data_IF_548232318957
#
_entry.id   IF_548232318957
#
_cell.length_a   1.000
_cell.length_b   1.000
_cell.length_c   1.000
_cell.angle_alpha   90.00
_cell.angle_beta   90.00
_cell.angle_gamma   90.00
#
_symmetry.space_group_name_H-M   'P 1'
#
loop_
_entity.id
_entity.type
_entity.pdbx_description
1 polymer ?
#
# COMPACT_ATOMS: atom_id res chain seq x y z
N UNK A 1 9.69 20.02 18.73
CA UNK A 1 8.37 20.10 18.66
C UNK A 1 7.87 21.25 17.90
N UNK A 2 7.40 22.15 18.73
CA UNK A 2 6.72 23.21 18.61
C UNK A 2 7.49 24.43 18.39
N UNK A 3 8.80 24.88 17.76
CA UNK A 3 9.84 25.52 17.59
C UNK A 3 9.61 25.63 15.97
N UNK A 4 9.91 24.33 15.13
CA UNK A 4 9.45 23.83 13.64
C UNK A 4 8.52 24.19 12.95
N UNK A 5 7.20 24.18 13.66
CA UNK A 5 5.97 24.30 13.21
C UNK A 5 5.50 25.79 13.37
N UNK A 6 6.27 26.94 13.85
CA UNK A 6 5.97 28.43 14.25
C UNK A 6 6.52 29.41 12.61
N UNK A 7 8.01 28.62 12.41
CA UNK A 7 8.61 29.28 11.53
C UNK A 7 7.96 28.88 9.87
N UNK A 8 7.40 28.49 10.01
CA UNK A 8 6.60 28.05 8.32
C UNK A 8 5.51 28.53 8.44
N UNK A 9 4.57 28.93 9.38
CA UNK A 9 3.06 29.21 9.52
C UNK A 9 2.79 30.09 8.27
N UNK A 10 3.73 30.90 7.86
CA UNK A 10 3.40 32.43 7.03
C UNK A 10 3.53 32.26 5.27
N UNK A 11 4.33 30.82 5.16
CA UNK A 11 4.42 31.14 3.49
C UNK A 11 3.71 29.34 2.90
N UNK A 12 3.15 28.42 4.02
CA UNK A 12 2.25 27.20 3.45
C UNK A 12 2.36 26.29 4.47
N UNK A 13 1.64 25.42 4.16
CA UNK A 13 1.59 24.66 4.54
C UNK A 13 2.87 23.39 5.31
N UNK A 14 3.15 23.04 6.47
CA UNK A 14 4.23 22.64 6.28
C UNK A 14 3.70 21.44 7.66
N UNK A 15 4.39 19.99 7.46
CA UNK A 15 3.77 19.16 7.52
C UNK A 15 5.08 17.76 8.37
N UNK A 16 5.19 18.25 9.95
CA UNK A 16 6.45 17.42 10.82
C UNK A 16 6.15 16.31 11.41
N UNK A 17 6.66 15.06 10.42
CA UNK A 17 5.88 13.72 11.11
C UNK A 17 7.17 12.91 11.44
N UNK A 18 7.57 11.96 12.86
CA UNK A 18 8.26 11.88 13.30
C UNK A 18 8.19 9.96 12.74
N UNK A 19 9.23 9.43 12.32
CA UNK A 19 9.71 8.24 11.21
C UNK A 19 10.55 7.86 12.35
N UNK A 20 10.27 6.48 12.05
CA UNK A 20 10.95 5.18 12.84
C UNK A 20 11.58 5.96 14.25
N UNK A 21 12.59 6.06 14.26
CA UNK A 21 13.36 6.12 15.82
C UNK A 21 13.40 7.52 16.27
N UNK A 22 13.37 7.98 17.59
CA UNK A 22 13.25 9.08 17.71
C UNK A 22 13.59 10.27 17.40
N UNK A 23 15.37 10.04 16.48
CA UNK A 23 15.83 10.79 16.54
C UNK A 23 15.68 11.13 14.38
N UNK A 24 14.84 10.71 13.62
CA UNK A 24 14.03 11.05 12.61
C UNK A 24 12.94 11.62 12.52
N UNK A 25 13.19 12.35 11.62
CA UNK A 25 11.93 13.47 11.35
C UNK A 25 11.54 13.53 10.07
N UNK A 26 10.49 13.48 9.17
CA UNK A 26 10.02 14.09 8.05
C UNK A 26 9.27 15.80 7.51
N UNK A 27 10.41 16.13 7.57
CA UNK A 27 9.14 17.48 6.79
C UNK A 27 9.27 17.44 5.36
N UNK A 28 7.45 18.00 5.18
CA UNK A 28 6.97 18.46 4.13
C UNK A 28 6.40 19.60 4.27
N UNK A 29 6.58 20.41 3.05
CA UNK A 29 6.15 21.37 2.77
C UNK A 29 5.80 21.62 1.16
N UNK A 30 4.80 22.65 1.09
CA UNK A 30 4.38 22.89 -0.09
C UNK A 30 4.89 24.38 -0.55
N UNK A 31 5.71 25.05 -0.36
CA UNK A 31 6.49 26.08 -0.13
C UNK A 31 6.85 26.20 -1.84
N UNK A 32 7.04 26.86 -2.01
CA UNK A 32 6.80 27.57 -3.87
C UNK A 32 6.91 25.86 -4.59
N UNK A 33 5.93 24.95 -4.59
CA UNK A 33 5.94 24.00 -5.26
C UNK A 33 5.91 23.83 -6.49
N UNK A 34 5.33 24.68 -6.95
CA UNK A 34 4.87 24.85 -8.72
C UNK A 34 6.01 25.99 -9.63
N UNK A 35 7.21 26.30 -8.60
CA UNK A 35 8.65 26.65 -8.79
C UNK A 35 9.46 25.75 -9.08
N UNK A 36 10.25 26.00 -10.46
CA UNK A 36 11.64 24.73 -10.78
C UNK A 36 12.09 25.44 -10.79
N UNK A 37 12.87 26.54 -10.24
CA UNK A 37 14.31 27.50 -10.19
C UNK A 37 14.86 26.79 -9.45
N UNK A 38 16.29 26.38 -9.88
CA UNK A 38 16.87 25.06 -8.52
C UNK A 38 17.60 26.39 -7.45
N UNK A 39 16.95 26.92 -7.45
CA UNK A 39 17.56 28.15 -6.43
C UNK A 39 16.68 27.50 -5.30
N UNK A 40 15.41 27.15 -6.00
CA UNK A 40 14.04 27.29 -4.28
C UNK A 40 14.68 26.06 -3.62
N UNK A 41 15.51 25.07 -3.99
CA UNK A 41 15.95 24.12 -3.34
C UNK A 41 16.90 24.50 -1.96
N UNK A 42 17.83 25.24 -2.74
CA UNK A 42 18.96 26.12 -1.36
C UNK A 42 18.21 27.17 -1.15
N UNK A 43 16.98 27.59 -1.17
CA UNK A 43 16.25 28.18 -0.47
C UNK A 43 15.35 27.61 1.06
N UNK A 44 15.06 26.67 0.31
CA UNK A 44 14.50 25.85 1.36
C UNK A 44 15.39 24.63 2.61
N UNK A 45 16.35 25.03 2.11
CA UNK A 45 17.73 24.07 2.64
C UNK A 45 17.81 24.91 3.44
N UNK A 46 18.24 26.47 3.39
CA UNK A 46 18.80 27.25 4.16
C UNK A 46 17.72 27.91 5.11
N UNK A 47 16.38 27.68 4.84
CA UNK A 47 15.31 27.85 6.21
C UNK A 47 15.12 26.69 6.67
N UNK A 48 15.39 25.72 6.37
CA UNK A 48 15.43 24.12 7.06
C UNK A 48 16.52 24.36 8.30
N UNK A 49 17.90 24.59 7.79
CA UNK A 49 18.87 25.36 8.99
C UNK A 49 18.64 26.26 9.94
N UNK A 50 18.16 27.05 9.28
CA UNK A 50 17.85 28.13 10.64
C UNK A 50 17.07 27.68 11.20
N UNK A 51 16.15 27.23 11.11
CA UNK A 51 14.77 26.31 11.75
C UNK A 51 15.25 25.34 12.65
N UNK A 52 16.50 24.63 12.62
CA UNK A 52 16.97 23.36 13.36
C UNK A 52 18.84 23.83 13.60
N UNK A 53 18.93 24.77 13.79
CA UNK A 53 20.17 25.03 13.98
C UNK A 53 20.32 25.49 15.78
N UNK A 54 18.81 25.35 16.56
CA UNK A 54 18.62 25.39 18.04
C UNK A 54 19.52 23.91 18.59
N UNK A 55 19.14 23.20 17.65
CA UNK A 55 18.68 21.70 17.60
C UNK A 55 19.94 20.49 17.40
N UNK A 56 20.97 21.48 16.32
CA UNK A 56 22.10 20.78 15.91
C UNK A 56 23.60 21.56 17.08
N UNK A 57 24.40 20.66 16.92
CA UNK A 57 25.78 20.84 17.75
C UNK A 57 26.20 22.59 17.43
N UNK A 58 27.01 23.11 18.23
CA UNK A 58 27.51 24.14 18.02
C UNK A 58 28.73 24.28 16.78
N UNK A 59 28.35 25.08 16.03
CA UNK A 59 29.73 24.82 14.81
C UNK A 59 28.95 24.19 13.34
N UNK A 60 27.99 23.51 13.14
CA UNK A 60 27.65 22.47 12.02
C UNK A 60 27.68 23.70 11.14
N UNK A 61 27.67 23.42 9.62
CA UNK A 61 27.58 23.45 8.96
C UNK A 61 26.56 23.41 8.05
N UNK A 62 26.35 24.78 6.78
CA UNK A 62 25.19 23.97 5.94
C UNK A 62 25.61 22.72 4.89
N UNK A 63 26.73 22.49 4.69
CA UNK A 63 27.17 21.37 4.03
C UNK A 63 27.16 20.32 4.94
N UNK A 64 27.38 20.05 5.97
CA UNK A 64 27.70 18.92 6.89
C UNK A 64 25.76 18.71 7.34
N UNK A 65 24.84 19.55 7.26
CA UNK A 65 23.41 18.96 7.11
C UNK A 65 22.75 18.42 6.39
N UNK A 66 23.26 18.69 4.52
CA UNK A 66 23.07 17.74 3.14
C UNK A 66 23.77 17.19 3.55
N UNK A 67 25.07 16.88 3.69
CA UNK A 67 25.69 14.83 3.96
C UNK A 67 25.08 14.78 4.93
N UNK A 68 25.28 14.61 6.02
CA UNK A 68 25.20 13.53 7.45
C UNK A 68 23.90 13.71 7.84
N UNK A 69 23.18 15.01 7.85
CA UNK A 69 21.64 14.79 8.44
C UNK A 69 20.60 14.86 8.03
N UNK A 70 20.74 15.41 6.49
CA UNK A 70 19.56 15.02 5.48
C UNK A 70 19.96 13.74 4.59
N UNK A 71 18.55 12.73 5.17
CA UNK A 71 19.38 11.44 4.22
C UNK A 71 18.71 11.13 2.82
N UNK A 72 17.22 11.78 2.86
CA UNK A 72 16.66 12.00 1.94
C UNK A 72 15.75 13.06 1.43
N UNK A 73 15.91 13.81 0.08
CA UNK A 73 15.43 15.07 -0.09
C UNK A 73 14.82 14.46 -1.41
N UNK A 74 13.05 14.84 -1.76
CA UNK A 74 12.81 14.28 -2.45
C UNK A 74 11.31 15.47 -2.65
N UNK A 75 11.43 15.94 -3.86
CA UNK A 75 10.74 17.23 -4.80
C UNK A 75 9.41 16.57 -5.26
N UNK A 76 8.00 16.75 -4.99
CA UNK A 76 7.32 16.01 -5.70
C UNK A 76 6.19 17.38 -6.36
N UNK A 77 6.28 18.05 -7.13
CA UNK A 77 5.50 19.00 -8.28
C UNK A 77 3.99 18.49 -8.08
N UNK A 78 3.37 19.41 -8.38
CA UNK A 78 1.71 18.87 -8.37
C UNK A 78 1.35 18.75 -9.48
N UNK A 79 1.79 18.66 -10.73
CA UNK A 79 2.16 17.94 -11.89
C UNK A 79 2.52 16.31 -11.58
N UNK A 80 3.38 15.84 -10.85
CA UNK A 80 4.21 14.77 -10.99
C UNK A 80 2.93 14.11 -9.84
N UNK A 81 2.76 14.50 -8.88
CA UNK A 81 1.26 13.74 -7.93
C UNK A 81 0.34 13.26 -8.79
N UNK A 82 0.03 14.46 -9.56
CA UNK A 82 -1.58 14.35 -10.50
C UNK A 82 -1.39 12.91 -11.34
N UNK A 83 -0.01 12.98 -11.91
CA UNK A 83 0.50 11.63 -12.77
C UNK A 83 0.19 10.68 -12.09
N UNK A 84 0.92 10.62 -11.21
CA UNK A 84 1.61 9.59 -10.14
C UNK A 84 -0.16 9.30 -9.76
N UNK A 85 -1.09 9.74 -9.37
CA UNK A 85 -2.10 9.00 -9.23
C UNK A 85 -3.25 8.54 -10.69
N UNK A 86 -3.22 9.40 -11.47
CA UNK A 86 -3.45 9.37 -12.59
C UNK A 86 -3.39 7.52 -13.31
N UNK A 87 -1.77 7.45 -13.36
CA UNK A 87 -1.08 6.41 -13.54
C UNK A 87 -1.55 5.02 -12.28
N UNK A 88 -1.40 5.32 -11.23
CA UNK A 88 -2.20 4.31 -10.25
C UNK A 88 -3.36 3.59 -10.36
N UNK A 89 -4.76 4.71 -10.66
CA UNK A 89 -5.82 4.47 -11.06
C UNK A 89 -6.18 3.91 -12.19
N UNK A 90 -5.25 4.18 -13.32
CA UNK A 90 -4.99 3.19 -14.67
C UNK A 90 -4.34 1.59 -14.68
N UNK A 91 -3.21 1.90 -13.58
CA UNK A 91 -2.70 0.48 -13.41
C UNK A 91 -3.39 -0.74 -12.58
N UNK A 92 -4.12 -0.14 -11.80
CA UNK A 92 -5.55 -1.20 -10.97
C UNK A 92 -6.56 -1.54 -11.81
N UNK A 93 -6.95 -0.52 -12.41
CA UNK A 93 -8.12 -0.78 -13.08
C UNK A 93 -7.28 -1.96 -14.40
N UNK A 94 -6.69 -1.67 -14.75
CA UNK A 94 -5.61 -2.58 -16.24
C UNK A 94 -5.53 -4.25 -15.33
N UNK A 95 -4.76 -3.89 -13.93
CA UNK A 95 -4.41 -4.99 -13.86
C UNK A 95 -5.86 -6.03 -13.40
N UNK A 96 -7.15 -5.04 -12.97
CA UNK A 96 -8.22 -5.76 -12.69
C UNK A 96 -8.59 -6.37 -13.91
N UNK A 97 -8.69 -5.94 -15.17
CA UNK A 97 -9.47 -6.39 -16.66
C UNK A 97 -8.79 -7.73 -16.63
N UNK A 98 -7.24 -7.53 -16.75
CA UNK A 98 -6.18 -8.27 -16.69
C UNK A 98 -7.00 -9.84 -15.98
N UNK A 99 -6.67 -10.07 -14.92
CA UNK A 99 -6.90 -10.46 -13.94
C UNK A 99 -8.21 -11.26 -14.64
N UNK A 100 -9.59 -10.50 -14.75
CA UNK A 100 -11.14 -10.89 -15.12
C UNK A 100 -11.11 -11.89 -16.45
N UNK A 101 -9.92 -11.11 -17.40
CA UNK A 101 -9.81 -11.98 -18.85
C UNK A 101 -9.10 -13.32 -18.54
N UNK A 102 -8.33 -12.96 -17.50
CA UNK A 102 -7.36 -14.54 -17.42
C UNK A 102 -7.90 -15.71 -16.71
N UNK A 103 -9.03 -15.40 -15.89
CA UNK A 103 -10.02 -16.06 -15.31
C UNK A 103 -10.97 -16.29 -16.28
N UNK A 104 -11.29 -15.79 -16.72
CA UNK A 104 -12.50 -16.06 -18.02
C UNK A 104 -12.00 -17.03 -19.11
N UNK A 105 -10.78 -16.64 -19.27
CA UNK A 105 -10.28 -17.93 -20.08
C UNK A 105 -10.03 -19.19 -19.36
N UNK A 106 -9.27 -19.35 -18.60
CA UNK A 106 -8.81 -19.97 -17.85
C UNK A 106 -10.23 -21.31 -17.28
N UNK A 107 -11.30 -20.66 -17.33
CA UNK A 107 -12.30 -21.08 -16.68
C UNK A 107 -13.50 -21.28 -17.12
N UNK A 108 -13.18 -20.10 -18.37
CA UNK A 108 -14.75 -20.59 -19.71
C UNK A 108 -15.90 -19.98 -19.15
N UNK A 109 -16.04 -19.68 -17.99
CA UNK A 109 -17.18 -19.37 -17.63
C UNK A 109 -17.11 -17.74 -16.73
N UNK A 110 -18.37 -17.27 -16.82
CA UNK A 110 -18.38 -15.58 -16.53
C UNK A 110 -18.64 -15.58 -15.53
N UNK A 111 -19.06 -16.57 -14.20
CA UNK A 111 -19.76 -16.41 -13.04
C UNK A 111 -17.90 -16.43 -12.42
N UNK A 112 -17.49 -17.04 -12.27
CA UNK A 112 -16.22 -17.21 -12.16
C UNK A 112 -15.36 -15.81 -12.15
N UNK A 113 -15.54 -15.15 -13.45
CA UNK A 113 -14.82 -14.06 -13.54
C UNK A 113 -15.53 -12.91 -12.83
N UNK A 114 -16.53 -13.13 -12.72
CA UNK A 114 -17.05 -11.73 -11.95
C UNK A 114 -17.18 -12.19 -10.49
N UNK A 115 -17.07 -12.91 -9.80
CA UNK A 115 -16.80 -13.78 -8.72
C UNK A 115 -15.39 -13.04 -8.59
N UNK A 116 -14.20 -13.49 -8.98
CA UNK A 116 -13.17 -13.00 -8.84
C UNK A 116 -12.85 -11.66 -9.05
N UNK A 117 -13.55 -11.00 -9.90
CA UNK A 117 -13.71 -9.18 -9.91
C UNK A 117 -14.06 -8.51 -8.73
N UNK A 118 -15.04 -8.92 -8.15
CA UNK A 118 -15.87 -8.44 -7.05
C UNK A 118 -14.95 -8.94 -5.79
N UNK A 119 -14.65 -9.82 -5.21
CA UNK A 119 -13.40 -10.67 -4.81
C UNK A 119 -12.03 -9.18 -4.81
N UNK A 120 -11.32 -9.22 -5.82
CA UNK A 120 -10.46 -8.08 -5.35
C UNK A 120 -11.06 -6.47 -5.57
N UNK A 121 -11.93 -5.97 -5.83
CA UNK A 121 -11.64 -5.02 -5.99
C UNK A 121 -12.60 -4.97 -4.41
N UNK A 122 -13.59 -5.78 -3.94
CA UNK A 122 -13.63 -5.49 -2.16
C UNK A 122 -12.43 -5.28 -1.66
N UNK A 123 -11.40 -6.13 -1.79
CA UNK A 123 -10.21 -6.23 -1.22
C UNK A 123 -9.21 -5.00 -1.31
N UNK A 124 -9.49 -4.83 -2.89
CA UNK A 124 -8.26 -3.41 -3.29
C UNK A 124 -9.41 -1.85 -2.13
N UNK A 125 -10.96 -1.68 -2.25
CA UNK A 125 -11.60 -0.86 -1.01
C UNK A 125 -11.57 -0.68 -0.15
N UNK A 126 -11.58 -2.06 0.93
CA UNK A 126 -11.31 -2.11 1.94
C UNK A 126 -9.61 -1.86 2.76
N UNK A 127 -8.70 -2.23 1.83
CA UNK A 127 -6.76 -1.62 1.73
C UNK A 127 -7.26 0.08 1.85
N UNK A 128 -7.90 0.60 0.81
CA UNK A 128 -8.14 1.99 0.57
C UNK A 128 -8.79 2.67 1.79
N UNK A 129 -9.68 2.04 2.15
CA UNK A 129 -10.70 2.38 3.30
C UNK A 129 -9.63 2.62 4.75
N UNK A 130 -8.82 1.30 5.12
CA UNK A 130 -8.47 1.06 6.32
C UNK A 130 -6.86 2.40 6.41
N UNK A 131 -6.54 2.74 5.16
CA UNK A 131 -5.50 3.57 5.22
C UNK A 131 -5.92 5.06 5.42
N UNK A 132 -7.15 5.60 4.82
CA UNK A 132 -7.80 6.51 5.33
C UNK A 132 -8.14 6.66 6.58
N UNK A 133 -8.63 5.05 7.21
CA UNK A 133 -9.12 5.77 8.83
C UNK A 133 -8.39 5.66 9.63
N UNK A 134 -7.03 4.96 9.36
CA UNK A 134 -5.81 4.64 10.14
C UNK A 134 -4.59 6.05 10.14
N UNK A 135 -4.47 6.56 9.36
CA UNK A 135 -3.51 8.11 8.77
C UNK A 135 -2.81 8.41 10.17
N UNK A 136 -4.41 8.49 10.88
CA UNK A 136 -4.06 9.74 11.99
C UNK A 136 -3.58 9.01 13.43
N UNK A 137 -4.01 7.29 13.29
CA UNK A 137 -3.60 6.80 14.53
C UNK A 137 -2.62 5.67 14.54
N UNK A 138 -1.45 5.43 13.32
CA UNK A 138 -0.59 4.85 13.13
C UNK A 138 0.76 5.88 13.32
N UNK A 139 2.06 4.93 14.20
CA UNK A 139 3.10 6.35 14.13
C UNK A 139 3.58 6.13 13.51
N UNK A 140 3.70 5.44 12.11
CA UNK A 140 3.97 5.44 10.61
C UNK A 140 3.27 6.37 9.57
N UNK A 141 3.84 6.57 8.50
CA UNK A 141 3.44 7.45 7.69
C UNK A 141 2.71 6.38 7.00
N UNK A 142 1.41 6.65 6.73
CA UNK A 142 0.65 5.92 5.33
C UNK A 142 -0.22 6.48 4.20
N UNK A 143 0.69 7.52 3.83
CA UNK A 143 0.64 8.14 2.54
C UNK A 143 0.33 7.23 1.32
N UNK A 144 -0.45 7.77 0.74
CA UNK A 144 -0.36 6.99 -0.88
C UNK A 144 0.71 7.22 -1.68
N UNK A 145 1.09 6.59 -1.67
CA UNK A 145 2.87 6.58 -2.76
C UNK A 145 2.56 5.58 -3.67
N UNK A 146 3.98 5.48 -4.33
CA UNK A 146 4.13 4.80 -5.30
C UNK A 146 4.31 2.89 -4.81
N UNK A 147 4.92 3.19 -3.49
CA UNK A 147 5.15 2.14 -2.84
C UNK A 147 3.96 1.47 -2.48
N UNK A 148 2.66 2.27 -1.72
CA UNK A 148 1.43 1.56 -1.90
C UNK A 148 1.08 0.93 -2.80
N UNK A 149 1.11 1.83 -4.30
CA UNK A 149 0.27 1.18 -5.72
C UNK A 149 1.03 0.13 -5.45
N UNK A 150 2.29 -0.47 -5.58
CA UNK A 150 2.68 -1.72 -5.73
C UNK A 150 2.41 -2.44 -4.58
N UNK A 151 2.37 -2.00 -3.60
CA UNK A 151 1.59 -2.90 -2.43
C UNK A 151 0.12 -3.88 -2.98
N UNK A 152 -0.91 -2.92 -3.53
CA UNK A 152 -1.78 -3.32 -4.28
C UNK A 152 -1.85 -3.82 -5.50
N UNK A 153 -1.23 -3.72 -6.24
CA UNK A 153 -0.42 -4.79 -7.18
C UNK A 153 -0.73 -6.05 -6.87
N UNK A 154 0.94 -5.77 -6.05
CA UNK A 154 1.28 -7.09 -5.17
C UNK A 154 0.24 -8.19 -4.60
N UNK A 155 -0.79 -7.43 -3.93
CA UNK A 155 -1.88 -8.02 -3.42
C UNK A 155 -3.13 -8.48 -4.20
N UNK A 156 -3.13 -7.67 -5.13
CA UNK A 156 -4.02 -8.63 -6.20
C UNK A 156 -3.71 -9.40 -6.95
N UNK A 157 -2.22 -9.47 -7.14
CA UNK A 157 -1.63 -10.60 -7.82
C UNK A 157 -1.80 -11.90 -6.89
N UNK A 158 -1.40 -11.83 -5.29
CA UNK A 158 -1.34 -12.80 -4.77
C UNK A 158 -2.80 -13.37 -4.42
N UNK A 159 -3.71 -12.21 -4.41
CA UNK A 159 -5.13 -13.33 -4.31
C UNK A 159 -5.75 -13.80 -5.29
N UNK A 160 -5.19 -13.69 -6.72
CA UNK A 160 -5.89 -14.36 -7.64
C UNK A 160 -5.00 -15.64 -7.62
N UNK A 161 -4.39 -16.00 -6.67
CA UNK A 161 -3.34 -17.33 -6.44
C UNK A 161 -4.49 -18.54 -6.04
N UNK A 162 -4.92 -17.52 -4.89
CA UNK A 162 -5.90 -18.68 -3.66
C UNK A 162 -7.48 -18.91 -4.40
N UNK A 163 -7.43 -17.51 -5.21
CA UNK A 163 -9.14 -17.83 -6.23
C UNK A 163 -9.34 -18.39 -7.23
N UNK A 164 -7.75 -18.87 -8.05
CA UNK A 164 -7.78 -20.02 -8.77
C UNK A 164 -7.73 -20.78 -8.67
N UNK A 165 -7.08 -21.63 -6.91
CA UNK A 165 -7.41 -23.05 -6.42
C UNK A 165 -8.72 -23.53 -5.77
N UNK A 166 -9.66 -22.94 -5.34
CA UNK A 166 -10.32 -22.49 -5.05
C UNK A 166 -11.52 -22.51 -6.06
N UNK A 167 -11.56 -22.24 -7.19
CA UNK A 167 -12.13 -22.13 -8.49
C UNK A 167 -12.32 -23.28 -9.10
N UNK A 168 -11.01 -23.74 -9.47
CA UNK A 168 -10.67 -25.53 -9.97
C UNK A 168 -11.00 -26.36 -8.89
N UNK A 169 -11.03 -26.25 -7.77
CA UNK A 169 -11.73 -27.32 -6.97
C UNK A 169 -13.32 -27.23 -6.77
N UNK A 170 -14.10 -25.95 -7.10
CA UNK A 170 -15.46 -25.81 -7.38
C UNK A 170 -16.08 -26.39 -8.87
N UNK A 171 -15.29 -26.44 -9.77
CA UNK A 171 -15.43 -26.59 -10.96
C UNK A 171 -14.80 -28.53 -10.68
N UNK A 172 -14.09 -28.96 -10.23
CA UNK A 172 -13.88 -30.51 -10.37
C UNK A 172 -14.83 -31.16 -9.67
N UNK A 173 -15.20 -30.36 -8.39
CA UNK A 173 -16.38 -30.84 -7.87
C UNK A 173 -18.13 -30.75 -8.33
N UNK A 174 -18.16 -30.22 -8.71
CA UNK A 174 -18.98 -30.09 -9.89
C UNK A 174 -19.04 -30.85 -11.11
N UNK A 175 -18.28 -31.25 -11.49
CA UNK A 175 -18.05 -32.19 -12.50
C UNK A 175 -18.17 -34.04 -12.21
N UNK A 176 -17.53 -34.02 -11.31
CA UNK A 176 -17.78 -35.27 -10.26
C UNK A 176 -19.41 -35.49 -9.92
N UNK A 177 -20.03 -34.36 -9.30
CA UNK A 177 -21.64 -34.26 -8.89
C UNK A 177 -22.38 -33.25 -9.72
N UNK A 178 -22.71 -33.70 -10.65
CA UNK A 178 -23.73 -32.78 -11.47
C UNK A 178 -24.93 -33.12 -11.39
N UNK A 179 -25.36 -33.42 -10.81
CA UNK A 179 -27.09 -33.96 -10.06
C UNK A 179 -27.01 -33.65 -8.48
N UNK A 180 -25.83 -32.92 -7.54
CA UNK A 180 -25.80 -32.87 -6.61
C UNK A 180 -26.33 -30.94 -6.68
N UNK A 181 -26.97 -30.55 -5.55
CA UNK A 181 -27.65 -29.05 -5.31
C UNK A 181 -25.87 -28.34 -5.50
N UNK A 182 -26.09 -27.28 -5.86
CA UNK A 182 -25.22 -26.56 -6.40
C UNK A 182 -24.23 -26.11 -5.32
N UNK A 183 -25.49 -25.28 -4.36
CA UNK A 183 -24.78 -25.00 -2.60
C UNK A 183 -24.07 -25.87 -1.63
N UNK A 184 -24.34 -27.34 -1.55
CA UNK A 184 -23.71 -28.22 -1.36
C UNK A 184 -22.14 -28.54 -1.96
N UNK A 185 -22.26 -28.54 -3.41
CA UNK A 185 -20.98 -28.88 -3.71
C UNK A 185 -19.97 -27.68 -3.72
N UNK A 186 -20.53 -25.95 -3.50
CA UNK A 186 -19.67 -25.58 -3.34
C UNK A 186 -18.71 -25.54 -2.14
N UNK A 187 -19.95 -25.63 -1.04
CA UNK A 187 -19.51 -25.88 0.14
C UNK A 187 -18.42 -27.07 0.50
N UNK A 188 -18.50 -27.74 0.13
CA UNK A 188 -17.55 -29.55 0.23
C UNK A 188 -16.65 -28.63 -0.65
N UNK A 189 -16.57 -28.29 -1.53
CA UNK A 189 -15.02 -28.12 -2.65
C UNK A 189 -14.29 -26.87 -1.47
N UNK A 190 -15.37 -25.59 -1.08
CA UNK A 190 -14.74 -24.40 0.21
C UNK A 190 -14.07 -25.60 1.14
N UNK A 191 -13.97 -26.24 1.86
CA UNK A 191 -14.12 -27.22 2.75
C UNK A 191 -12.84 -27.63 2.72
N UNK A 192 -12.63 -28.39 1.08
CA UNK A 192 -11.71 -29.20 0.67
C UNK A 192 -10.21 -28.52 0.50
N UNK A 193 -10.75 -27.08 0.58
CA UNK A 193 -9.18 -26.07 0.05
C UNK A 193 -9.09 -25.32 1.62
N UNK A 194 -10.04 -25.22 2.43
CA UNK A 194 -9.69 -24.22 3.16
C UNK A 194 -8.41 -24.49 4.24
N UNK A 195 -8.01 -25.46 4.52
CA UNK A 195 -6.80 -25.87 5.29
C UNK A 195 -5.83 -25.26 4.50
N UNK A 196 -5.72 -25.50 3.50
CA UNK A 196 -4.31 -25.03 2.29
C UNK A 196 -4.22 -23.72 2.10
N UNK A 197 -5.07 -22.86 1.79
CA UNK A 197 -5.29 -21.69 1.94
C UNK A 197 -5.58 -20.78 2.84
N UNK A 198 -5.97 -21.56 4.34
CA UNK A 198 -5.32 -20.81 5.62
C UNK A 198 -3.71 -21.03 5.41
N UNK A 199 -3.14 -22.10 5.26
CA UNK A 199 -1.72 -22.34 5.85
C UNK A 199 -0.88 -21.33 4.35
N UNK A 200 -1.17 -21.23 2.99
CA UNK A 200 -0.52 -20.56 2.27
C UNK A 200 -0.59 -19.37 2.96
N UNK A 201 -1.87 -18.92 3.45
CA UNK A 201 -2.22 -17.39 3.85
C UNK A 201 -1.28 -17.08 4.92
N UNK A 202 -1.08 -18.16 6.18
CA UNK A 202 -0.27 -17.95 7.13
C UNK A 202 0.60 -17.98 7.37
N UNK A 203 1.45 -19.04 6.52
CA UNK A 203 3.00 -18.82 6.23
C UNK A 203 3.23 -17.44 5.52
N UNK A 204 2.67 -16.55 4.47
CA UNK A 204 3.15 -15.80 3.72
C UNK A 204 2.95 -14.53 4.75
N UNK A 205 1.80 -14.46 5.63
CA UNK A 205 1.50 -13.25 6.95
C UNK A 205 2.67 -13.76 7.59
N UNK A 206 3.03 -14.66 8.47
CA UNK A 206 4.06 -14.59 9.13
C UNK A 206 5.69 -14.28 8.67
N UNK A 207 5.82 -14.39 7.40
CA UNK A 207 7.21 -13.64 6.85
C UNK A 207 6.83 -12.39 6.73
N UNK A 208 5.65 -11.52 6.26
CA UNK A 208 5.49 -10.45 6.19
C UNK A 208 5.13 -9.53 7.54
N UNK A 209 4.45 -10.22 8.60
CA UNK A 209 4.92 -9.52 10.27
C UNK A 209 6.21 -9.80 10.36
N UNK A 210 7.21 -10.87 10.04
CA UNK A 210 8.41 -10.15 10.53
C UNK A 210 8.88 -8.84 9.76
N UNK A 211 9.04 -8.87 8.26
CA UNK A 211 9.41 -7.95 7.82
C UNK A 211 9.26 -6.19 8.31
N UNK A 212 7.64 -6.42 8.79
CA UNK A 212 6.88 -5.59 9.40
C UNK A 212 7.45 -5.11 10.63
N UNK A 213 7.85 -6.02 11.58
CA UNK A 213 8.47 -6.04 12.67
C UNK A 213 9.85 -5.29 12.88
N UNK A 214 10.61 -5.92 12.17
CA UNK A 214 12.41 -5.77 11.60
C UNK A 214 12.53 -5.24 10.99
N UNK A 215 11.77 -4.73 9.98
CA UNK A 215 11.82 -3.56 8.61
C UNK A 215 12.09 -2.20 8.86
N UNK A 216 13.06 -1.53 8.46
CA UNK A 216 13.05 -0.35 8.79
C UNK A 216 11.55 0.85 8.17
N UNK A 217 11.63 1.92 8.69
CA UNK A 217 10.81 3.04 8.81
C UNK A 217 10.12 2.92 7.24
N UNK A 218 11.24 2.71 6.42
CA UNK A 218 10.48 3.17 4.70
C UNK A 218 9.42 1.96 4.04
N UNK A 219 10.33 1.04 4.71
CA UNK A 219 9.28 -0.27 4.08
C UNK A 219 8.11 -0.73 5.13
N UNK A 220 7.72 -0.08 6.22
CA UNK A 220 6.19 -0.40 7.38
C UNK A 220 5.49 -0.02 6.67
N UNK A 221 5.02 1.00 6.14
CA UNK A 221 3.61 1.05 5.18
C UNK A 221 3.19 0.04 4.15
N UNK A 222 4.31 -0.12 3.33
CA UNK A 222 4.39 -1.13 2.02
C UNK A 222 4.06 -2.86 2.67
N UNK A 223 4.72 -2.96 4.02
CA UNK A 223 4.48 -3.96 4.25
C UNK A 223 3.28 -4.31 5.14
N UNK A 224 2.54 -3.04 5.91
CA UNK A 224 1.52 -2.84 6.57
C UNK A 224 0.13 -3.02 5.03
N UNK A 225 0.21 -2.66 4.43
CA UNK A 225 -0.27 -2.62 3.56
C UNK A 225 -0.77 -4.27 2.85
N UNK A 226 0.62 -5.58 2.56
CA UNK A 226 0.44 -6.73 2.12
C UNK A 226 -0.22 -7.49 3.86
N UNK A 227 0.11 -6.74 4.58
CA UNK A 227 -0.62 -7.59 5.42
C UNK A 227 -2.24 -7.45 5.61
N UNK A 228 -2.51 -6.35 5.71
CA UNK A 228 -4.38 -6.29 5.33
C UNK A 228 -4.94 -6.96 4.17
N UNK A 229 -3.81 -6.82 3.18
CA UNK A 229 -4.07 -7.54 1.72
C UNK A 229 -4.32 -8.98 1.79
N UNK A 230 -3.16 -9.55 2.41
CA UNK A 230 -3.79 -10.47 2.99
C UNK A 230 -4.22 -11.39 3.53
N UNK A 231 -4.55 -10.84 4.93
CA UNK A 231 -6.33 -10.83 5.71
C UNK A 231 -7.25 -11.05 4.83
N UNK A 232 -7.46 -9.53 4.73
CA UNK A 232 -8.99 -9.78 3.77
C UNK A 232 -9.05 -10.27 2.52
N UNK A 233 -8.05 -10.16 1.60
CA UNK A 233 -7.82 -11.12 0.11
C UNK A 233 -8.46 -12.21 0.86
N UNK A 234 -7.84 -13.10 1.68
CA UNK A 234 -8.21 -14.68 2.23
C UNK A 234 -9.59 -14.79 2.16
N UNK A 235 -10.27 -13.95 3.03
CA UNK A 235 -11.51 -13.97 3.34
C UNK A 235 -12.18 -13.42 2.18
N UNK A 236 -12.20 -12.58 1.55
CA UNK A 236 -12.77 -12.31 0.11
C UNK A 236 -12.72 -13.08 -0.44
N UNK A 237 -11.28 -13.88 -1.04
CA UNK A 237 -11.62 -15.49 -2.09
C UNK A 237 -12.34 -16.32 -1.49
N UNK A 238 -12.53 -16.69 0.03
CA UNK A 238 -13.73 -17.62 0.42
C UNK A 238 -14.97 -17.12 0.42
N UNK A 239 -15.50 -16.34 0.69
CA UNK A 239 -16.81 -15.60 1.10
C UNK A 239 -17.60 -14.86 -0.19
N UNK A 240 -16.49 -13.93 -1.13
CA UNK A 240 -16.90 -12.86 -1.59
C UNK A 240 -16.88 -13.71 -3.23
N UNK A 241 -15.42 -14.27 -3.74
CA UNK A 241 -15.66 -14.82 -4.93
C UNK A 241 -16.14 -15.97 -5.40
N UNK A 242 -16.41 -16.66 -4.28
CA UNK A 242 -17.73 -17.93 -4.50
C UNK A 242 -18.72 -17.35 -3.84
#
# INVERSE_FOLDING_TARGET
SRGLGDVYKRQGSVSVIQIGTADQVRVSTNYKINDNDPTVDQEIENKLFEGVKSLLPEGTTLDEITTTFIQSSQKVGPSMADDIKNSAILAVIFAMICMAAYILLRFRDVSFSVGAFASVATTTLCIISFYTLLWKVLPFSMEVDQTFIAAILTIIGYSINDTVVVFDRIRETIALYPKRDRYQVINDALNSTLCRTFNTSLTTLVVVLCIFILGGSTIRSFTFAILLGIIIGTYSTLFVAT
#
